data_IF_471298144014
#
_entry.id   IF_471298144014
#
_cell.length_a   1.000
_cell.length_b   1.000
_cell.length_c   1.000
_cell.angle_alpha   90.00
_cell.angle_beta   90.00
_cell.angle_gamma   90.00
#
_symmetry.space_group_name_H-M   'P 1'
#
loop_
_entity.id
_entity.type
_entity.pdbx_description
1 polymer ?
#
# COMPACT_ATOMS: atom_id res chain seq x y z
N UNK A 1 22.49 2.63 29.23
CA UNK A 1 21.45 3.32 28.92
C UNK A 1 21.19 2.70 27.80
N UNK A 2 19.81 1.70 27.35
CA UNK A 2 19.82 1.05 25.92
C UNK A 2 19.05 2.46 25.31
N UNK A 3 19.79 2.78 24.04
CA UNK A 3 19.14 4.00 22.96
C UNK A 3 17.53 4.09 23.04
N UNK A 4 16.71 4.41 23.46
CA UNK A 4 15.61 4.23 23.29
C UNK A 4 15.01 4.82 21.86
N UNK A 5 15.34 5.40 21.01
CA UNK A 5 14.84 6.36 19.39
C UNK A 5 14.41 5.07 18.42
N UNK A 6 15.04 4.35 17.97
CA UNK A 6 14.72 3.46 16.74
C UNK A 6 12.99 3.29 16.63
N UNK A 7 12.29 4.07 17.10
CA UNK A 7 10.26 3.78 16.70
C UNK A 7 10.34 4.79 15.66
N UNK A 8 10.02 3.75 14.39
CA UNK A 8 9.97 4.68 12.98
C UNK A 8 8.59 4.47 12.90
N UNK A 9 7.81 5.70 12.75
CA UNK A 9 5.82 5.46 12.66
C UNK A 9 6.38 5.99 11.35
N UNK A 10 5.31 4.97 10.67
CA UNK A 10 5.25 4.56 8.79
C UNK A 10 4.41 6.50 8.68
N UNK A 11 3.85 6.72 9.49
CA UNK A 11 3.51 8.50 9.40
C UNK A 11 4.15 9.42 9.14
N UNK A 12 5.48 8.95 9.90
CA UNK A 12 6.82 10.08 9.71
C UNK A 12 7.78 9.67 8.44
N UNK A 13 7.39 8.77 7.92
CA UNK A 13 8.01 8.53 6.74
C UNK A 13 7.14 8.82 4.99
N UNK A 14 7.50 10.03 4.25
CA UNK A 14 6.61 11.11 3.53
C UNK A 14 6.40 9.91 2.05
N UNK A 15 6.95 9.31 1.55
CA UNK A 15 6.88 8.13 1.09
C UNK A 15 5.63 6.95 1.20
N UNK A 16 5.27 6.58 2.17
CA UNK A 16 4.47 5.54 2.58
C UNK A 16 3.25 6.64 2.59
N UNK A 17 2.70 7.73 3.18
CA UNK A 17 1.97 8.35 2.90
C UNK A 17 1.67 9.06 1.17
N UNK A 18 2.50 8.98 0.82
CA UNK A 18 2.12 8.87 -0.91
C UNK A 18 1.49 7.88 -1.33
N UNK A 19 2.73 6.46 -0.70
CA UNK A 19 1.90 5.07 -1.98
C UNK A 19 0.47 5.19 -1.13
N UNK A 20 -0.01 5.25 0.11
CA UNK A 20 -1.29 5.01 0.38
C UNK A 20 -2.21 5.74 -0.64
N UNK A 21 -2.06 7.00 -0.21
CA UNK A 21 -2.76 8.08 -1.12
C UNK A 21 -2.97 8.07 -2.10
N UNK A 22 -2.21 7.26 -3.36
CA UNK A 22 -2.09 6.62 -4.90
C UNK A 22 -3.10 5.10 -4.63
N UNK A 23 -3.04 4.75 -3.93
CA UNK A 23 -3.35 3.47 -3.97
C UNK A 23 -5.23 3.22 -3.52
N UNK A 24 -5.22 4.39 -2.54
CA UNK A 24 -6.93 5.16 -2.13
C UNK A 24 -7.42 5.59 -3.09
N UNK A 25 -6.35 6.71 -4.16
CA UNK A 25 -7.17 6.92 -5.24
C UNK A 25 -7.68 6.34 -6.16
N UNK A 26 -6.37 5.19 -6.33
CA UNK A 26 -6.45 3.54 -7.58
C UNK A 26 -8.27 3.27 -7.12
N UNK A 27 -8.37 3.26 -5.82
CA UNK A 27 -9.63 2.30 -5.44
C UNK A 27 -10.96 3.00 -5.48
N UNK A 28 -11.13 4.59 -6.39
CA UNK A 28 -12.00 4.72 -6.25
C UNK A 28 -12.51 4.35 -7.60
N UNK A 29 -13.68 3.86 -8.15
CA UNK A 29 -14.09 3.39 -9.68
C UNK A 29 -14.78 4.05 -10.24
N UNK A 30 -13.91 5.30 -10.85
CA UNK A 30 -13.85 6.47 -11.20
C UNK A 30 -12.52 5.92 -12.89
N UNK A 31 -12.48 4.67 -12.83
CA UNK A 31 -11.41 4.08 -14.05
C UNK A 31 -12.36 4.65 -15.30
N UNK A 32 -11.38 5.25 -16.32
CA UNK A 32 -11.15 5.45 -17.74
C UNK A 32 -11.33 4.37 -18.16
N UNK A 33 -11.54 2.68 -18.33
CA UNK A 33 -10.81 1.85 -18.47
C UNK A 33 -12.01 1.10 -19.17
N UNK A 34 -11.97 1.03 -20.37
CA UNK A 34 -13.08 -0.09 -21.15
C UNK A 34 -12.57 -1.04 -21.91
N UNK A 35 -13.39 -2.11 -22.29
CA UNK A 35 -12.91 -3.25 -22.84
C UNK A 35 -12.80 -4.53 -21.82
N UNK A 36 -11.76 -5.34 -22.86
CA UNK A 36 -12.31 -6.91 -21.97
C UNK A 36 -11.03 -7.29 -21.93
N UNK A 37 -9.73 -7.73 -21.01
CA UNK A 37 -8.92 -8.75 -20.67
C UNK A 37 -8.85 -9.88 -20.11
N UNK A 38 -8.20 -10.28 -20.59
CA UNK A 38 -8.13 -11.90 -20.00
C UNK A 38 -9.92 -12.60 -20.26
N UNK A 39 -10.79 -12.12 -20.67
CA UNK A 39 -12.08 -12.82 -20.92
C UNK A 39 -12.76 -11.90 -20.01
N UNK A 40 -12.31 -11.37 -18.97
CA UNK A 40 -13.06 -10.36 -18.15
C UNK A 40 -12.97 -8.09 -18.38
N UNK A 41 -13.71 -7.99 -17.72
CA UNK A 41 -14.25 -6.87 -18.04
C UNK A 41 -12.71 -6.33 -17.33
N UNK A 42 -12.16 -5.36 -18.56
CA UNK A 42 -10.70 -5.11 -17.98
C UNK A 42 -10.83 -3.62 -16.39
N UNK A 43 -12.08 -3.83 -16.11
CA UNK A 43 -11.93 -2.79 -14.52
C UNK A 43 -12.31 -3.64 -13.16
N UNK A 44 -12.36 -5.00 -13.81
CA UNK A 44 -12.71 -6.06 -12.61
C UNK A 44 -11.03 -6.27 -12.55
N UNK A 45 -10.23 -6.29 -13.66
CA UNK A 45 -8.50 -7.35 -13.56
C UNK A 45 -8.49 -5.80 -12.96
N UNK A 46 -8.14 -4.84 -13.40
CA UNK A 46 -7.51 -3.61 -12.95
C UNK A 46 -7.74 -3.55 -11.09
N UNK A 47 -9.27 -3.97 -10.92
CA UNK A 47 -9.56 -3.81 -8.88
C UNK A 47 -8.73 -4.82 -8.52
N UNK A 48 -8.65 -6.33 -9.41
CA UNK A 48 -8.06 -7.22 -8.51
C UNK A 48 -6.66 -6.71 -8.53
N UNK A 49 -5.86 -6.19 -9.87
CA UNK A 49 -4.28 -5.23 -9.24
C UNK A 49 -4.15 -4.59 -8.33
N UNK A 50 -5.48 -3.64 -8.27
CA UNK A 50 -5.15 -2.55 -7.53
C UNK A 50 -5.45 -3.42 -5.95
N UNK A 51 -6.36 -4.28 -5.48
CA UNK A 51 -6.36 -5.20 -4.27
C UNK A 51 -4.81 -6.02 -3.88
N UNK A 52 -4.76 -6.48 -4.76
CA UNK A 52 -3.34 -7.22 -4.78
C UNK A 52 -2.52 -6.53 -4.49
N UNK A 53 -2.57 -5.10 -4.86
CA UNK A 53 -0.87 -3.86 -4.78
C UNK A 53 -0.66 -3.50 -3.49
N UNK A 54 -2.24 -3.00 -2.67
CA UNK A 54 -2.65 -2.59 -1.82
C UNK A 54 -2.75 -3.15 -0.53
N UNK A 55 -3.00 -4.62 -0.63
CA UNK A 55 -2.23 -5.73 0.98
C UNK A 55 -0.61 -5.73 0.61
N UNK A 56 -0.21 -6.02 -0.66
CA UNK A 56 1.14 -6.31 -0.24
C UNK A 56 2.13 -4.68 -0.11
N UNK A 57 1.56 -4.18 -0.31
CA UNK A 57 2.31 -2.54 -0.11
C UNK A 57 2.24 -2.61 1.50
N UNK A 58 0.93 -2.24 2.32
CA UNK A 58 0.69 -2.42 3.51
C UNK A 58 1.33 -3.62 4.21
N UNK A 59 1.03 -4.94 3.68
CA UNK A 59 2.07 -6.10 4.23
C UNK A 59 3.73 -5.56 4.62
N UNK A 60 4.31 -4.74 3.69
CA UNK A 60 5.60 -4.87 3.37
C UNK A 60 5.63 -3.05 4.33
N UNK A 61 5.06 -2.19 4.03
CA UNK A 61 4.82 -1.17 5.59
C UNK A 61 4.77 -1.83 7.07
N UNK A 62 4.04 -2.37 7.22
CA UNK A 62 4.17 -2.94 8.65
C UNK A 62 5.52 -4.29 8.79
N UNK A 63 5.86 -4.72 7.94
CA UNK A 63 6.74 -5.56 8.42
C UNK A 63 8.53 -5.30 7.96
N UNK A 64 8.44 -3.60 7.69
CA UNK A 64 9.51 -3.62 6.89
C UNK A 64 9.83 -1.75 7.71
N UNK A 65 8.87 -1.36 8.10
CA UNK A 65 8.85 0.26 8.25
C UNK A 65 8.22 0.42 9.55
N UNK A 66 7.31 -0.36 9.99
CA UNK A 66 6.19 -0.41 11.34
C UNK A 66 7.54 -1.48 12.13
N UNK A 67 8.44 -0.57 12.62
CA UNK A 67 9.79 -1.44 13.75
C UNK A 67 9.18 -0.83 15.43
N UNK A 68 8.82 -2.51 16.00
CA UNK A 68 8.70 -2.23 17.54
C UNK A 68 10.35 -1.83 17.90
N UNK A 69 10.05 -1.04 18.73
CA UNK A 69 11.71 -0.84 19.59
C UNK A 69 12.03 -2.29 20.18
N UNK A 70 11.00 -2.97 20.79
CA UNK A 70 11.67 -4.54 20.90
C UNK A 70 12.41 -5.90 20.03
N UNK A 71 12.36 -5.59 18.88
CA UNK A 71 12.86 -6.38 18.06
C UNK A 71 14.55 -6.23 17.96
N UNK A 72 15.26 -6.01 18.62
CA UNK A 72 16.75 -6.24 19.30
C UNK A 72 16.99 -7.10 20.47
#
# INVERSE_FOLDING_TARGET
MKNKNNFVDPVRVPWVGIGIFILLLAMIPIWPITGNWFGVPAWAVFALLISILTSLFIAFVILRIWRDPDDD
#
